data_IF_243727532177
#
_entry.id   IF_243727532177
#
_cell.length_a   1.000
_cell.length_b   1.000
_cell.length_c   1.000
_cell.angle_alpha   90.00
_cell.angle_beta   90.00
_cell.angle_gamma   90.00
#
_symmetry.space_group_name_H-M   'P 1'
#
loop_
_entity.id
_entity.type
_entity.pdbx_description
1 polymer ?
#
# COMPACT_ATOMS: atom_id res chain seq x y z
N UNK A 1 22.87 -33.89 12.78
CA UNK A 1 23.41 -34.06 14.12
C UNK A 1 23.47 -32.70 14.96
N UNK A 2 23.06 -31.87 15.34
CA UNK A 2 22.98 -30.28 15.81
C UNK A 2 24.14 -30.28 16.23
N UNK A 3 25.25 -29.80 15.54
CA UNK A 3 26.59 -29.03 16.31
C UNK A 3 26.33 -27.70 17.08
N UNK A 4 26.53 -27.85 18.16
CA UNK A 4 26.57 -27.40 19.69
C UNK A 4 27.23 -26.30 19.68
N UNK A 5 28.70 -26.43 19.29
CA UNK A 5 29.60 -24.84 19.10
C UNK A 5 29.03 -23.77 18.01
N UNK A 6 27.92 -24.20 16.97
CA UNK A 6 27.48 -23.78 15.95
C UNK A 6 26.40 -23.12 16.39
N UNK A 7 25.05 -23.63 17.09
CA UNK A 7 24.40 -23.80 17.84
C UNK A 7 24.20 -21.96 18.84
N UNK A 8 25.53 -22.56 19.76
CA UNK A 8 25.70 -21.42 20.35
C UNK A 8 25.96 -20.27 20.16
N UNK A 9 26.57 -20.10 19.08
CA UNK A 9 26.91 -18.51 18.44
C UNK A 9 25.73 -18.34 17.80
N UNK A 10 25.44 -19.10 17.17
CA UNK A 10 24.07 -18.56 16.13
C UNK A 10 22.80 -17.94 16.96
N UNK A 11 22.94 -18.52 18.19
CA UNK A 11 22.06 -18.21 19.64
C UNK A 11 22.51 -16.82 19.75
N UNK A 12 23.57 -16.86 20.51
CA UNK A 12 24.48 -15.76 21.16
C UNK A 12 24.25 -14.50 19.85
N UNK A 13 24.03 -14.39 18.67
CA UNK A 13 24.27 -13.71 17.44
C UNK A 13 22.61 -12.96 17.03
N UNK A 14 21.98 -14.17 16.94
CA UNK A 14 20.43 -13.94 16.76
C UNK A 14 19.87 -12.78 18.08
N UNK A 15 20.21 -13.58 19.20
CA UNK A 15 19.06 -12.71 20.66
C UNK A 15 19.92 -11.47 20.73
N UNK A 16 20.69 -10.78 19.83
CA UNK A 16 21.27 -9.37 19.78
C UNK A 16 19.79 -9.12 19.08
N UNK A 17 19.68 -9.45 17.99
CA UNK A 17 18.72 -8.37 17.23
C UNK A 17 16.88 -9.05 17.25
N UNK A 18 16.64 -10.05 17.70
CA UNK A 18 15.72 -10.89 18.23
C UNK A 18 15.22 -11.47 19.57
N UNK A 19 14.95 -10.70 20.47
CA UNK A 19 14.67 -10.86 21.91
C UNK A 19 14.07 -11.98 21.83
N UNK A 20 14.40 -13.30 22.74
CA UNK A 20 14.00 -14.44 22.58
C UNK A 20 13.84 -15.41 21.97
N UNK A 21 14.97 -15.36 21.20
CA UNK A 21 15.34 -16.57 19.58
C UNK A 21 15.33 -17.42 19.84
N UNK A 22 15.67 -18.17 20.91
CA UNK A 22 15.60 -19.71 21.49
C UNK A 22 14.00 -20.00 21.95
N UNK A 23 13.57 -19.12 22.16
CA UNK A 23 12.16 -19.14 22.98
C UNK A 23 11.04 -19.62 21.92
N UNK A 24 11.29 -18.58 20.86
CA UNK A 24 10.50 -18.32 19.69
C UNK A 24 10.71 -19.29 18.08
N UNK A 25 12.01 -19.47 18.12
CA UNK A 25 12.62 -20.65 16.92
C UNK A 25 12.97 -21.85 17.55
N UNK A 26 12.54 -22.93 17.28
CA UNK A 26 12.92 -24.63 17.40
C UNK A 26 13.28 -24.68 16.01
N UNK A 27 15.19 -24.94 16.46
CA UNK A 27 15.85 -25.76 15.40
C UNK A 27 15.41 -27.33 15.00
N UNK A 28 14.75 -27.76 14.24
CA UNK A 28 14.80 -28.30 13.47
C UNK A 28 15.80 -29.74 12.84
N UNK A 29 16.88 -28.67 12.33
CA UNK A 29 18.36 -29.45 11.52
C UNK A 29 19.02 -28.03 12.21
N UNK A 30 20.32 -28.28 11.94
CA UNK A 30 21.44 -27.90 12.13
C UNK A 30 22.88 -28.60 11.43
N UNK A 31 22.99 -28.39 9.90
CA UNK A 31 24.40 -29.86 9.51
C UNK A 31 24.90 -28.21 9.11
N UNK A 32 26.55 -29.47 7.91
CA UNK A 32 27.46 -28.62 7.49
C UNK A 32 26.67 -27.74 6.57
N UNK A 33 25.28 -28.11 6.00
CA UNK A 33 24.98 -27.34 4.64
C UNK A 33 23.65 -26.33 4.89
N UNK A 34 22.92 -27.08 5.85
CA UNK A 34 21.65 -26.41 5.98
C UNK A 34 21.26 -26.31 7.87
N UNK A 35 20.49 -25.12 7.77
CA UNK A 35 19.89 -24.51 9.03
C UNK A 35 18.50 -24.55 8.92
N UNK A 36 17.82 -24.90 9.54
CA UNK A 36 16.25 -25.22 9.50
C UNK A 36 15.51 -24.62 10.69
N UNK A 37 14.95 -23.74 10.84
CA UNK A 37 14.24 -22.89 11.60
C UNK A 37 12.56 -23.61 11.39
N UNK A 38 11.71 -23.28 12.98
CA UNK A 38 10.58 -23.32 13.03
C UNK A 38 10.04 -22.10 13.93
N UNK A 39 9.46 -20.88 13.43
CA UNK A 39 9.33 -20.53 13.99
C UNK A 39 7.55 -20.09 15.02
N UNK A 40 7.65 -20.18 16.02
CA UNK A 40 6.46 -21.08 17.15
C UNK A 40 5.70 -20.01 16.66
N UNK A 41 5.80 -18.63 16.99
CA UNK A 41 4.82 -17.98 16.46
C UNK A 41 3.91 -17.98 15.10
N UNK A 42 4.42 -18.08 14.49
CA UNK A 42 3.30 -18.65 13.02
C UNK A 42 3.46 -20.02 12.63
N UNK A 43 3.99 -21.33 13.06
CA UNK A 43 4.37 -21.87 12.49
C UNK A 43 4.67 -22.17 10.99
N UNK A 44 6.50 -20.78 10.49
CA UNK A 44 6.56 -21.41 9.17
C UNK A 44 7.78 -21.66 9.83
N UNK A 45 7.99 -22.86 8.97
CA UNK A 45 9.64 -23.73 8.84
C UNK A 45 10.08 -22.75 7.69
N UNK A 46 11.33 -21.85 7.91
CA UNK A 46 12.75 -21.50 7.50
C UNK A 46 14.09 -22.13 6.74
N UNK A 47 14.54 -21.85 5.86
CA UNK A 47 15.72 -22.18 5.76
C UNK A 47 16.89 -21.90 5.45
N UNK A 48 17.98 -21.84 6.02
CA UNK A 48 18.76 -21.14 5.79
C UNK A 48 19.76 -21.82 5.05
N UNK A 49 20.74 -21.40 4.29
CA UNK A 49 22.05 -22.18 3.48
C UNK A 49 22.93 -21.56 4.63
N UNK A 50 23.61 -22.66 5.29
CA UNK A 50 24.96 -22.81 6.57
C UNK A 50 26.21 -22.42 5.48
N UNK A 51 26.19 -23.27 4.63
CA UNK A 51 26.95 -23.67 3.61
C UNK A 51 27.71 -22.34 3.45
N UNK A 52 26.96 -21.74 3.06
CA UNK A 52 27.34 -20.01 2.10
C UNK A 52 27.48 -19.11 3.62
N UNK A 53 26.86 -18.67 4.18
CA UNK A 53 27.23 -18.36 5.76
C UNK A 53 28.11 -18.81 5.94
N UNK A 54 28.65 -19.61 6.00
CA UNK A 54 29.66 -20.56 6.97
C UNK A 54 31.39 -19.89 5.74
N UNK A 55 30.84 -20.12 4.40
CA UNK A 55 32.31 -19.35 3.74
C UNK A 55 32.67 -17.97 4.20
N UNK A 56 31.63 -16.96 4.53
CA UNK A 56 31.49 -16.04 4.69
C UNK A 56 32.07 -15.36 6.21
N UNK A 57 31.66 -16.66 7.24
CA UNK A 57 32.07 -16.55 8.35
C UNK A 57 33.84 -16.16 9.23
N UNK A 58 34.84 -17.15 7.68
CA UNK A 58 36.21 -17.11 7.99
C UNK A 58 37.13 -16.58 8.55
N UNK A 59 36.40 -14.58 7.49
CA UNK A 59 37.20 -14.12 7.22
C UNK A 59 37.06 -13.15 9.05
N UNK A 60 36.36 -13.53 9.56
CA UNK A 60 35.30 -12.55 10.93
C UNK A 60 36.31 -13.36 12.03
N UNK A 61 36.25 -14.68 11.89
CA UNK A 61 36.31 -15.13 13.29
C UNK A 61 37.91 -15.02 13.39
N UNK A 62 38.58 -14.69 12.27
CA UNK A 62 40.18 -14.45 13.10
C UNK A 62 40.87 -12.88 13.11
N UNK A 63 39.13 -12.41 12.50
CA UNK A 63 39.68 -10.48 13.15
C UNK A 63 39.02 -10.36 14.79
N UNK A 64 38.10 -11.25 14.98
CA UNK A 64 38.04 -11.39 16.62
C UNK A 64 39.12 -11.33 17.80
N UNK A 65 40.52 -11.50 17.97
CA UNK A 65 41.36 -11.32 18.88
C UNK A 65 41.33 -9.88 19.40
N UNK A 66 41.13 -9.08 18.11
CA UNK A 66 41.71 -7.53 18.66
C UNK A 66 40.23 -7.23 19.28
N UNK A 67 39.76 -7.11 20.58
CA UNK A 67 38.71 -6.27 21.37
C UNK A 67 39.08 -4.76 20.74
N UNK A 68 37.82 -4.17 20.19
CA UNK A 68 37.17 -3.16 20.46
C UNK A 68 36.28 -2.22 18.77
N UNK A 69 36.08 -3.07 17.86
CA UNK A 69 35.05 -2.91 17.00
C UNK A 69 34.91 -4.25 16.26
N UNK A 70 33.71 -4.53 15.45
CA UNK A 70 33.21 -5.65 14.61
C UNK A 70 32.57 -6.55 15.29
N UNK A 71 30.78 -6.59 15.70
CA UNK A 71 30.19 -7.28 15.69
C UNK A 71 29.41 -7.35 14.31
N UNK A 72 29.36 -6.16 13.45
CA UNK A 72 28.93 -5.83 12.32
C UNK A 72 28.63 -7.09 11.43
N UNK A 73 29.51 -7.52 11.30
CA UNK A 73 29.52 -8.54 10.03
C UNK A 73 28.98 -9.67 9.40
N UNK A 74 27.97 -10.08 10.35
CA UNK A 74 27.39 -12.01 10.23
C UNK A 74 26.37 -11.47 9.46
N UNK A 75 26.03 -9.84 10.02
CA UNK A 75 23.99 -9.93 9.63
C UNK A 75 24.74 -9.11 7.86
N UNK A 76 25.82 -8.62 7.71
CA UNK A 76 25.86 -8.16 6.59
C UNK A 76 25.83 -8.78 4.82
N UNK A 77 25.69 -10.20 5.44
CA UNK A 77 25.44 -11.12 4.52
C UNK A 77 24.29 -11.80 4.60
N UNK A 78 23.40 -12.05 5.18
CA UNK A 78 21.64 -12.56 5.16
C UNK A 78 21.00 -11.71 4.29
N UNK A 79 21.17 -11.03 3.18
CA UNK A 79 20.40 -10.39 2.31
C UNK A 79 19.23 -11.32 1.91
N UNK A 80 17.72 -10.36 1.72
CA UNK A 80 16.85 -11.27 0.97
C UNK A 80 17.11 -12.51 0.04
N UNK A 81 18.09 -12.21 -0.85
CA UNK A 81 18.39 -13.38 -2.05
C UNK A 81 18.83 -14.64 -1.22
N UNK A 82 19.71 -15.08 -0.23
CA UNK A 82 19.82 -16.10 0.60
C UNK A 82 18.47 -16.64 0.77
N UNK A 83 17.13 -16.15 1.50
CA UNK A 83 16.20 -16.70 1.61
C UNK A 83 15.22 -17.33 0.76
N UNK A 84 15.16 -15.95 -0.66
CA UNK A 84 14.12 -16.27 -1.66
C UNK A 84 14.59 -17.77 -2.32
N UNK A 85 15.82 -17.92 -2.24
CA UNK A 85 16.81 -19.67 -3.17
C UNK A 85 16.53 -20.44 -2.30
N UNK A 86 16.13 -20.88 -1.15
CA UNK A 86 16.15 -21.77 -0.16
C UNK A 86 14.44 -22.10 -0.01
N UNK A 87 14.33 -20.99 0.23
CA UNK A 87 12.58 -20.97 0.67
C UNK A 87 11.71 -20.89 -0.56
N UNK A 88 11.42 -21.13 -1.51
CA UNK A 88 10.48 -21.15 -3.00
C UNK A 88 9.12 -20.81 -2.38
N UNK A 89 8.20 -21.70 -1.71
CA UNK A 89 7.10 -21.83 -1.16
C UNK A 89 7.04 -20.26 -0.70
N UNK A 90 7.91 -19.06 -0.25
CA UNK A 90 7.73 -17.99 -0.06
C UNK A 90 7.22 -17.26 -1.72
N UNK A 91 6.36 -15.96 -1.23
CA UNK A 91 6.45 -15.37 -2.61
C UNK A 91 7.41 -13.73 -1.41
N UNK A 92 8.61 -13.50 -1.81
CA UNK A 92 9.32 -12.22 -1.35
C UNK A 92 8.88 -11.20 -2.13
N UNK A 93 8.95 -10.19 -1.37
CA UNK A 93 8.77 -8.88 -2.42
C UNK A 93 9.71 -7.93 -1.45
N UNK A 94 11.00 -7.74 -2.89
CA UNK A 94 12.30 -6.92 -1.89
C UNK A 94 12.12 -5.93 -1.16
N UNK A 95 12.94 -6.11 0.03
CA UNK A 95 13.02 -5.36 1.63
C UNK A 95 11.52 -4.49 1.84
N UNK A 96 10.06 -5.49 1.25
CA UNK A 96 8.99 -4.87 1.74
C UNK A 96 8.56 -5.72 2.39
N UNK A 97 8.94 -7.28 2.15
CA UNK A 97 7.84 -8.37 2.77
C UNK A 97 7.72 -9.67 2.05
N UNK A 98 6.89 -10.14 2.83
CA UNK A 98 6.88 -11.82 2.70
C UNK A 98 5.50 -12.08 2.31
N UNK A 99 5.02 -13.26 1.80
CA UNK A 99 3.65 -13.69 1.86
C UNK A 99 3.80 -15.61 1.68
N UNK A 100 3.26 -16.01 2.34
CA UNK A 100 3.28 -17.86 2.45
C UNK A 100 2.30 -18.23 2.68
N UNK A 101 1.48 -19.20 1.76
CA UNK A 101 0.16 -19.91 1.68
C UNK A 101 -0.73 -18.35 2.12
N UNK A 102 -1.21 -18.70 3.57
CA UNK A 102 -2.37 -18.31 3.99
C UNK A 102 -2.01 -16.48 4.68
N UNK A 103 -0.72 -16.31 5.00
CA UNK A 103 0.01 -15.64 5.43
C UNK A 103 1.02 -14.52 4.94
N UNK A 104 1.15 -13.31 5.10
CA UNK A 104 1.53 -12.34 4.63
C UNK A 104 2.26 -10.88 6.04
N UNK A 105 3.32 -10.58 5.61
CA UNK A 105 4.04 -9.85 6.41
C UNK A 105 4.78 -8.50 5.32
N UNK A 106 4.10 -6.94 5.73
CA UNK A 106 4.49 -6.18 4.62
C UNK A 106 5.05 -4.86 5.66
N UNK A 107 6.18 -4.15 5.20
CA UNK A 107 6.34 -3.25 5.56
C UNK A 107 5.53 -2.11 5.33
N UNK A 108 4.75 -1.36 6.72
CA UNK A 108 4.25 -0.05 6.01
C UNK A 108 4.96 1.23 6.82
N UNK A 109 4.64 2.14 6.11
CA UNK A 109 5.22 3.45 6.27
C UNK A 109 3.99 4.30 6.21
N UNK A 110 4.06 5.04 7.45
CA UNK A 110 2.89 6.17 7.61
C UNK A 110 3.28 7.41 8.38
N UNK A 111 2.99 8.07 7.86
CA UNK A 111 3.85 9.32 8.85
C UNK A 111 3.02 9.94 10.40
N UNK A 112 1.57 9.74 9.97
CA UNK A 112 0.53 9.93 11.39
C UNK A 112 1.25 8.81 12.03
N UNK A 113 1.71 7.79 12.00
CA UNK A 113 2.06 6.88 13.31
C UNK A 113 3.87 7.32 13.45
N UNK A 114 4.29 8.39 13.01
CA UNK A 114 5.60 8.97 13.41
C UNK A 114 5.24 10.02 15.09
N UNK A 115 4.19 11.21 14.60
CA UNK A 115 3.57 12.06 14.88
C UNK A 115 2.77 11.76 15.98
N UNK A 116 1.87 10.96 15.73
CA UNK A 116 0.98 10.81 16.19
C UNK A 116 0.42 9.45 16.99
N UNK A 117 0.23 9.38 18.31
CA UNK A 117 0.82 7.79 19.42
C UNK A 117 -0.55 6.79 18.71
N UNK A 118 -0.25 5.86 18.81
CA UNK A 118 -1.05 4.72 18.23
C UNK A 118 -1.77 4.36 16.70
N UNK A 119 -2.22 3.84 16.27
CA UNK A 119 -2.70 3.44 15.06
C UNK A 119 -4.37 3.22 15.75
N UNK A 120 -5.14 4.70 15.19
CA UNK A 120 -6.89 4.12 15.67
C UNK A 120 -7.14 3.12 15.43
N UNK A 121 -6.65 2.57 14.37
CA UNK A 121 -7.41 0.97 13.80
C UNK A 121 -5.59 0.14 13.77
N UNK A 122 -5.48 -1.24 14.64
CA UNK A 122 -4.32 -1.74 14.70
C UNK A 122 -5.25 -3.34 14.10
N UNK A 123 -6.10 -3.87 14.17
CA UNK A 123 -6.79 -4.71 13.68
C UNK A 123 -8.23 -5.13 13.39
N UNK A 124 -8.44 -5.18 12.00
CA UNK A 124 -9.46 -5.44 11.38
C UNK A 124 -9.51 -6.76 10.50
N UNK A 125 -10.64 -6.71 9.67
CA UNK A 125 -11.03 -7.85 8.71
C UNK A 125 -11.65 -7.36 7.21
N UNK A 126 -11.24 -7.86 6.32
CA UNK A 126 -11.58 -7.43 4.98
C UNK A 126 -12.09 -9.05 4.72
N UNK A 127 -13.75 -8.70 4.68
CA UNK A 127 -14.09 -10.47 4.01
C UNK A 127 -13.71 -11.46 5.30
N UNK A 128 -13.14 -12.61 4.86
CA UNK A 128 -12.54 -13.01 5.86
C UNK A 128 -10.99 -13.12 6.05
N UNK A 129 -10.48 -12.41 5.48
CA UNK A 129 -8.94 -11.67 5.71
C UNK A 129 -8.99 -11.29 7.05
N UNK A 130 -8.20 -11.26 8.11
CA UNK A 130 -7.40 -10.54 9.17
C UNK A 130 -6.22 -9.78 8.47
N UNK A 131 -6.38 -8.50 9.23
CA UNK A 131 -5.49 -7.42 8.66
C UNK A 131 -4.92 -6.88 10.14
N UNK A 132 -3.15 -6.96 10.33
CA UNK A 132 -2.78 -6.54 11.82
C UNK A 132 -2.27 -5.53 11.29
N UNK A 133 -1.64 -4.06 12.34
CA UNK A 133 -0.79 -3.75 12.44
C UNK A 133 0.27 -4.05 13.56
N UNK A 134 1.46 -4.08 13.36
CA UNK A 134 1.46 -4.49 14.67
C UNK A 134 3.14 -3.89 14.32
N UNK A 135 4.36 -4.34 15.04
CA UNK A 135 5.53 -4.38 15.41
C UNK A 135 6.04 -5.84 14.57
N UNK A 136 7.07 -5.63 13.68
CA UNK A 136 7.72 -6.71 13.18
C UNK A 136 7.81 -7.97 13.99
N UNK A 137 7.48 -9.30 13.43
CA UNK A 137 7.19 -10.49 14.09
C UNK A 137 8.49 -11.00 14.08
N UNK A 138 9.06 -11.47 15.05
CA UNK A 138 10.17 -12.24 14.79
C UNK A 138 11.07 -13.12 13.67
N UNK A 139 9.87 -13.38 12.68
CA UNK A 139 10.41 -14.03 11.69
C UNK A 139 10.41 -13.13 10.79
N UNK A 140 9.98 -11.89 10.51
CA UNK A 140 10.14 -10.58 9.78
C UNK A 140 11.74 -10.12 10.63
N UNK A 141 12.03 -10.29 11.45
CA UNK A 141 13.16 -9.48 12.09
C UNK A 141 14.38 -10.37 11.38
N UNK A 142 13.71 -11.91 11.38
CA UNK A 142 14.96 -12.76 11.46
C UNK A 142 15.32 -12.51 9.11
N UNK A 143 14.30 -12.53 8.48
CA UNK A 143 14.38 -12.55 7.43
C UNK A 143 14.75 -10.89 6.66
N UNK A 144 14.43 -10.19 7.39
CA UNK A 144 14.74 -8.80 7.12
C UNK A 144 16.04 -7.57 7.88
N UNK A 145 16.71 -8.73 8.62
CA UNK A 145 17.67 -8.59 9.48
C UNK A 145 18.44 -6.95 9.05
N UNK A 146 19.16 -7.11 8.22
CA UNK A 146 19.98 -6.49 7.18
C UNK A 146 19.09 -4.86 7.41
N UNK A 147 18.24 -4.20 8.02
CA UNK A 147 17.79 -3.10 8.29
C UNK A 147 18.37 -2.72 9.64
N UNK A 148 18.92 -3.60 10.31
CA UNK A 148 19.39 -2.83 11.68
C UNK A 148 20.77 -2.07 11.51
N UNK A 149 21.03 -2.51 10.17
CA UNK A 149 22.61 -1.84 10.38
C UNK A 149 22.75 -0.40 9.64
N UNK A 150 21.54 0.28 9.15
CA UNK A 150 21.53 1.81 8.85
C UNK A 150 21.46 2.37 10.44
N UNK A 151 22.32 3.29 10.05
CA UNK A 151 22.05 4.67 10.90
C UNK A 151 21.40 5.15 11.05
N UNK A 152 19.87 5.04 10.70
CA UNK A 152 18.89 5.75 11.24
C UNK A 152 17.64 4.56 11.65
N UNK A 153 18.09 3.66 12.01
CA UNK A 153 17.85 2.69 12.69
C UNK A 153 17.72 2.85 13.88
N UNK A 154 17.17 4.28 14.43
CA UNK A 154 17.46 4.61 16.18
C UNK A 154 16.32 4.11 16.64
N UNK A 155 15.11 3.67 16.90
CA UNK A 155 14.51 3.86 17.45
C UNK A 155 14.19 1.97 17.52
N UNK A 156 15.07 1.11 16.54
CA UNK A 156 15.20 -0.28 16.81
C UNK A 156 13.63 -0.82 16.21
N UNK A 157 13.69 -1.94 16.53
CA UNK A 157 11.92 -2.83 15.71
C UNK A 157 11.03 -2.28 16.35
N UNK A 158 11.03 -1.56 17.74
CA UNK A 158 9.98 -0.72 18.22
C UNK A 158 9.59 0.16 17.23
N UNK A 159 10.38 0.70 16.75
CA UNK A 159 10.25 1.82 15.80
C UNK A 159 9.61 1.83 14.32
N UNK A 160 9.30 0.62 13.82
CA UNK A 160 9.03 -0.26 13.00
C UNK A 160 7.34 -0.61 13.04
N UNK A 161 6.66 -0.65 12.09
CA UNK A 161 4.90 -1.16 11.75
C UNK A 161 5.02 -2.31 10.72
N UNK A 162 4.50 -3.35 10.69
CA UNK A 162 3.84 -4.43 9.60
C UNK A 162 2.87 -4.39 9.60
N UNK A 163 2.15 -4.63 8.20
CA UNK A 163 0.75 -5.08 7.94
C UNK A 163 0.93 -6.78 7.74
N UNK A 164 0.34 -7.17 9.01
CA UNK A 164 0.29 -9.15 8.70
C UNK A 164 -0.81 -8.93 7.86
N UNK A 165 -1.07 -10.02 7.81
CA UNK A 165 -2.48 -10.61 6.28
C UNK A 165 -2.16 -11.85 6.39
N UNK A 166 -3.50 -12.31 7.83
CA UNK A 166 -3.90 -13.68 7.50
C UNK A 166 -5.36 -14.52 6.86
N UNK A 167 -5.20 -15.55 6.51
CA UNK A 167 -6.05 -15.99 5.59
C UNK A 167 -6.24 -15.53 3.63
N UNK A 168 -5.40 -14.39 3.70
CA UNK A 168 -5.19 -14.28 2.24
C UNK A 168 -4.49 -15.09 1.52
N UNK A 169 -4.95 -16.18 0.43
CA UNK A 169 -4.26 -16.06 -1.09
C UNK A 169 -3.56 -15.57 -1.69
N UNK A 170 -2.41 -16.25 -2.49
CA UNK A 170 -1.70 -15.10 -2.78
C UNK A 170 -2.39 -14.61 -4.41
N UNK A 171 -3.43 -15.14 -4.80
CA UNK A 171 -3.86 -14.52 -5.67
C UNK A 171 -4.92 -13.12 -5.55
N UNK A 172 -5.13 -13.32 -4.16
CA UNK A 172 -5.85 -11.93 -3.83
C UNK A 172 -5.20 -10.50 -2.78
N UNK A 173 -3.70 -11.33 -2.62
CA UNK A 173 -2.97 -10.61 -1.78
C UNK A 173 -3.12 -8.82 -2.54
N UNK A 174 -2.58 -8.76 -3.77
CA UNK A 174 -2.17 -6.71 -3.91
C UNK A 174 -3.66 -6.57 -3.83
N UNK A 175 -4.67 -7.36 -3.92
CA UNK A 175 -6.34 -6.89 -4.08
C UNK A 175 -6.52 -6.36 -2.51
N UNK A 176 -6.67 -7.38 -1.58
CA UNK A 176 -5.95 -7.05 -0.19
C UNK A 176 -5.16 -5.97 0.29
N UNK A 177 -4.18 -6.00 0.10
CA UNK A 177 -3.38 -4.57 0.63
C UNK A 177 -3.69 -3.28 0.23
N UNK A 178 -4.57 -3.31 -1.12
CA UNK A 178 -4.47 -1.86 -1.95
C UNK A 178 -5.96 -1.34 -1.20
N UNK A 179 -6.66 -2.44 -0.65
CA UNK A 179 -7.84 -1.97 0.37
C UNK A 179 -7.88 -1.61 1.91
N UNK A 180 -6.49 -2.53 2.58
CA UNK A 180 -6.16 -2.44 3.44
C UNK A 180 -5.48 -0.78 3.79
N UNK A 181 -4.57 -0.81 2.68
CA UNK A 181 -4.25 0.82 2.73
C UNK A 181 -4.96 1.73 2.93
N UNK A 182 -5.91 1.85 1.90
CA UNK A 182 -7.36 2.64 2.02
C UNK A 182 -7.96 2.64 3.44
N UNK A 183 -8.36 1.24 3.65
CA UNK A 183 -8.82 1.72 4.93
C UNK A 183 -8.65 2.39 6.36
N UNK A 184 -7.00 1.57 5.92
CA UNK A 184 -6.19 2.32 7.61
C UNK A 184 -6.03 3.91 7.00
N UNK A 185 -5.99 4.45 5.61
CA UNK A 185 -5.85 6.12 6.00
C UNK A 185 -7.39 6.97 6.05
N UNK A 186 -8.13 5.89 5.92
CA UNK A 186 -9.93 6.22 6.02
C UNK A 186 -9.89 6.30 7.83
N UNK A 187 -9.68 5.65 8.01
CA UNK A 187 -10.02 5.50 9.85
C UNK A 187 -8.73 6.32 10.63
N UNK A 188 -7.54 6.32 10.08
CA UNK A 188 -6.45 7.09 10.45
C UNK A 188 -5.84 8.24 9.31
N UNK A 189 -6.78 9.25 9.56
CA UNK A 189 -6.61 10.17 8.19
C UNK A 189 -5.28 11.00 8.42
N UNK A 190 -4.81 11.18 7.57
CA UNK A 190 -3.46 11.47 7.50
C UNK A 190 -3.80 13.23 7.74
N UNK A 191 -2.54 13.57 8.58
CA UNK A 191 -2.73 15.17 8.61
C UNK A 191 -1.96 15.62 7.68
N UNK A 192 -1.09 15.54 6.83
CA UNK A 192 0.09 16.34 5.94
C UNK A 192 -0.12 16.37 4.37
N UNK A 193 -0.19 16.78 3.81
CA UNK A 193 -0.10 16.43 2.54
C UNK A 193 0.94 15.22 1.97
N UNK A 194 0.66 14.41 1.35
CA UNK A 194 1.72 13.66 0.78
C UNK A 194 1.75 12.33 1.75
N UNK A 195 1.32 12.60 2.93
CA UNK A 195 1.24 11.53 4.10
C UNK A 195 -0.14 10.51 3.56
N UNK A 196 0.44 9.51 3.44
CA UNK A 196 -0.23 8.30 3.46
C UNK A 196 -0.04 6.80 3.47
N UNK A 197 -0.62 5.87 4.58
CA UNK A 197 0.16 4.81 4.17
C UNK A 197 0.36 4.21 2.80
N UNK A 198 1.48 3.11 2.92
CA UNK A 198 2.63 2.57 1.95
C UNK A 198 3.06 1.74 2.31
N UNK A 199 3.07 0.23 1.12
CA UNK A 199 3.86 -0.92 1.80
C UNK A 199 5.08 -0.28 0.43
N UNK A 200 6.58 0.43 1.17
CA UNK A 200 7.99 0.18 0.29
C UNK A 200 8.62 -0.28 0.68
N UNK A 201 9.71 -0.36 -0.09
CA UNK A 201 10.87 -1.48 0.29
C UNK A 201 11.46 -0.19 1.32
N UNK A 202 12.26 -0.89 2.41
CA UNK A 202 13.64 -0.15 2.92
C UNK A 202 14.29 0.26 2.36
N UNK A 203 14.63 1.20 1.80
CA UNK A 203 15.83 2.19 1.19
C UNK A 203 17.16 2.73 2.02
N UNK A 204 18.21 1.75 1.64
CA UNK A 204 19.17 1.94 2.17
C UNK A 204 19.94 3.66 2.27
N UNK A 205 19.65 4.68 1.70
CA UNK A 205 20.59 5.67 1.39
C UNK A 205 19.15 7.05 1.21
N UNK A 206 18.92 7.50 2.00
CA UNK A 206 18.24 8.86 1.90
C UNK A 206 18.19 9.63 3.39
N UNK A 207 19.09 10.63 3.59
CA UNK A 207 18.34 11.97 4.50
C UNK A 207 17.20 11.83 5.12
N UNK A 208 17.06 11.61 5.84
CA UNK A 208 15.77 12.63 6.97
C UNK A 208 14.61 11.15 6.99
N UNK A 209 14.49 10.08 6.82
CA UNK A 209 13.13 9.05 7.19
C UNK A 209 13.52 8.94 8.56
N UNK A 210 12.60 9.40 9.63
CA UNK A 210 12.97 9.71 10.97
C UNK A 210 11.64 7.93 11.14
N UNK A 211 11.80 7.24 11.26
CA UNK A 211 11.34 5.72 11.59
C UNK A 211 9.90 6.32 12.87
N UNK A 212 9.19 5.12 12.83
CA UNK A 212 7.58 5.35 13.95
C UNK A 212 7.84 5.17 15.51
N UNK A 213 7.45 6.03 16.18
CA UNK A 213 7.41 6.54 17.76
C UNK A 213 6.15 5.40 18.09
N UNK A 214 6.74 4.40 19.19
CA UNK A 214 5.49 3.56 19.29
C UNK A 214 5.00 2.77 20.86
N UNK A 215 3.84 3.40 21.15
CA UNK A 215 2.90 2.75 21.89
C UNK A 215 1.69 2.24 21.39
N UNK A 216 1.23 1.06 21.76
CA UNK A 216 0.13 0.23 21.59
C UNK A 216 -0.83 0.24 22.33
N UNK A 217 -1.88 1.30 22.20
CA UNK A 217 -3.11 0.94 23.40
C UNK A 217 -3.87 -0.22 22.51
N UNK A 218 -5.07 -0.39 23.41
CA UNK A 218 -5.93 -1.34 23.44
C UNK A 218 -6.59 -1.64 22.14
N UNK A 219 -6.55 -2.60 20.94
CA UNK A 219 -7.31 -3.00 20.05
C UNK A 219 -8.92 -2.07 19.85
N UNK A 220 -9.07 -1.57 19.06
CA UNK A 220 -10.49 -1.61 18.36
C UNK A 220 -10.85 -2.04 16.99
N UNK A 221 -11.50 -3.43 17.53
CA UNK A 221 -11.67 -4.16 16.03
C UNK A 221 -13.03 -3.91 15.19
N UNK A 222 -12.34 -3.89 13.63
CA UNK A 222 -13.58 -3.86 13.01
C UNK A 222 -13.77 -4.69 11.92
N UNK A 223 -14.81 -5.29 11.61
CA UNK A 223 -15.04 -5.68 10.42
C UNK A 223 -15.75 -5.11 8.71
N UNK A 224 -14.96 -5.16 7.75
CA UNK A 224 -15.31 -4.74 6.50
C UNK A 224 -15.61 -5.81 5.80
N UNK A 225 -16.24 -5.66 4.65
CA UNK A 225 -16.56 -6.38 3.49
C UNK A 225 -15.64 -5.73 2.61
N UNK A 226 -14.83 -7.27 2.06
CA UNK A 226 -14.40 -6.99 0.49
C UNK A 226 -15.04 -6.01 -0.54
N UNK A 227 -14.46 -5.12 -0.84
CA UNK A 227 -14.82 -4.52 -1.74
C UNK A 227 -14.76 -4.75 -3.18
N UNK A 228 -15.25 -4.78 -4.28
CA UNK A 228 -15.81 -5.43 -5.48
C UNK A 228 -15.13 -4.60 -6.79
N UNK A 229 -14.50 -3.31 -6.41
CA UNK A 229 -13.72 -2.82 -7.57
C UNK A 229 -11.88 -2.31 -7.05
N UNK A 230 -11.11 -3.01 -6.98
CA UNK A 230 -9.40 -2.54 -6.76
C UNK A 230 -9.14 -1.62 -7.64
N UNK A 231 -8.91 -1.78 -8.93
CA UNK A 231 -8.87 -0.65 -9.38
C UNK A 231 -8.85 0.81 -9.43
N UNK A 232 -10.10 0.95 -8.58
CA UNK A 232 -10.38 2.19 -8.50
C UNK A 232 -9.37 2.86 -7.01
N UNK A 233 -9.51 2.10 -5.79
CA UNK A 233 -8.72 1.72 -5.22
C UNK A 233 -7.26 2.19 -5.15
N UNK A 234 -6.85 1.40 -5.91
CA UNK A 234 -5.02 1.72 -6.43
C UNK A 234 -5.18 2.82 -7.07
N UNK A 235 -6.24 3.46 -7.79
CA UNK A 235 -5.28 4.46 -8.60
C UNK A 235 -5.77 5.97 -7.38
N UNK A 236 -7.07 5.77 -5.96
CA UNK A 236 -6.60 6.46 -5.34
C UNK A 236 -5.53 6.22 -4.28
N UNK A 237 -5.19 5.80 -4.14
CA UNK A 237 -3.93 5.12 -3.21
C UNK A 237 -2.66 6.17 -3.74
N UNK A 238 -2.56 5.96 -5.02
CA UNK A 238 -1.38 6.11 -6.31
C UNK A 238 -1.86 7.70 -5.95
N UNK A 239 -2.76 8.30 -6.39
CA UNK A 239 -3.25 9.18 -6.32
C UNK A 239 -3.22 10.16 -5.09
N UNK A 240 -3.23 9.83 -3.60
CA UNK A 240 -2.90 10.25 -2.55
C UNK A 240 -1.53 10.34 -2.35
N UNK A 241 -0.47 9.20 -2.22
CA UNK A 241 1.14 9.39 -2.99
C UNK A 241 1.36 10.11 -3.09
N UNK A 242 0.90 10.43 -4.70
CA UNK A 242 1.64 11.69 -5.74
C UNK A 242 1.23 12.96 -5.52
N UNK A 243 0.11 13.11 -4.93
CA UNK A 243 -0.72 14.20 -4.55
C UNK A 243 -1.05 14.72 -5.98
N UNK A 244 -1.80 13.63 -6.86
CA UNK A 244 -1.98 14.00 -8.64
C UNK A 244 -3.41 14.03 -8.91
N UNK A 245 -3.99 14.76 -8.87
CA UNK A 245 -5.55 14.94 -9.34
C UNK A 245 -5.62 14.28 -10.92
N UNK A 246 -5.11 13.82 -11.73
CA UNK A 246 -5.25 12.65 -12.58
C UNK A 246 -5.52 11.16 -12.37
N UNK A 247 -5.30 11.05 -10.90
CA UNK A 247 -5.33 9.37 -10.40
C UNK A 247 -6.85 9.40 -9.93
N UNK A 248 -7.18 10.56 -8.78
CA UNK A 248 -8.24 10.74 -8.22
C UNK A 248 -9.31 10.96 -9.51
N UNK A 249 -8.90 11.62 -10.66
CA UNK A 249 -9.87 11.57 -11.93
C UNK A 249 -10.20 9.90 -12.52
N UNK A 250 -9.04 9.32 -12.90
CA UNK A 250 -9.04 8.06 -12.94
C UNK A 250 -9.99 7.20 -12.43
N UNK A 251 -10.30 7.32 -11.36
CA UNK A 251 -11.49 6.32 -10.34
C UNK A 251 -12.53 7.01 -10.93
N UNK A 252 -13.24 8.19 -10.90
CA UNK A 252 -14.46 8.36 -11.76
C UNK A 252 -14.36 7.98 -13.37
N UNK A 253 -13.53 8.42 -13.82
CA UNK A 253 -13.39 7.18 -15.56
C UNK A 253 -13.86 5.69 -15.25
N UNK A 254 -12.93 5.38 -14.26
CA UNK A 254 -13.37 3.59 -13.83
C UNK A 254 -15.06 3.71 -13.87
N UNK A 255 -15.67 4.41 -12.79
CA UNK A 255 -16.57 4.43 -13.20
C UNK A 255 -17.98 4.84 -13.96
N UNK A 256 -17.52 5.77 -14.95
CA UNK A 256 -18.28 5.79 -16.16
C UNK A 256 -19.24 5.01 -16.99
N UNK A 257 -18.63 3.85 -16.65
CA UNK A 257 -19.30 2.28 -17.66
C UNK A 257 -19.58 1.77 -16.74
N UNK A 258 -19.66 1.59 -15.09
CA UNK A 258 -20.06 0.91 -14.16
C UNK A 258 -21.33 1.48 -14.08
N UNK A 259 -21.58 2.69 -13.79
CA UNK A 259 -22.96 3.61 -13.45
C UNK A 259 -23.79 3.17 -14.83
N UNK A 260 -23.23 2.87 -16.11
CA UNK A 260 -24.18 2.32 -16.60
C UNK A 260 -24.73 0.76 -16.86
N UNK A 261 -23.81 -0.46 -16.12
CA UNK A 261 -24.32 -1.30 -16.23
C UNK A 261 -25.93 -1.88 -16.05
N UNK A 262 -26.83 -0.95 -14.96
CA UNK A 262 -27.95 -1.32 -15.32
C UNK A 262 -28.70 -0.82 -16.40
N UNK A 263 -28.00 -0.09 -17.47
CA UNK A 263 -28.90 0.57 -18.65
C UNK A 263 -28.46 -0.38 -19.88
N UNK A 264 -27.56 -1.29 -19.87
CA UNK A 264 -26.53 -2.49 -20.49
C UNK A 264 -27.23 -3.78 -20.24
N UNK A 265 -27.54 -3.46 -18.98
CA UNK A 265 -28.53 -5.04 -18.45
C UNK A 265 -30.02 -4.73 -19.13
N UNK A 266 -30.55 -3.56 -19.49
CA UNK A 266 -31.60 -3.47 -19.50
C UNK A 266 -31.85 -3.79 -21.44
N UNK A 267 -30.32 -2.89 -21.89
CA UNK A 267 -30.23 -3.13 -23.20
C UNK A 267 -30.16 -4.93 -24.10
N UNK A 268 -29.75 -5.35 -23.06
CA UNK A 268 -29.63 -6.89 -23.45
C UNK A 268 -30.98 -7.32 -22.95
N UNK A 269 -31.57 -7.67 -21.92
CA UNK A 269 -32.77 -7.72 -22.07
C UNK A 269 -33.96 -7.72 -22.78
N UNK A 270 -34.27 -6.20 -23.45
CA UNK A 270 -34.49 -5.84 -24.53
C UNK A 270 -34.06 -6.66 -25.88
N UNK A 271 -32.89 -7.12 -26.15
CA UNK A 271 -32.50 -8.08 -26.84
C UNK A 271 -33.13 -9.24 -26.89
N UNK A 272 -33.21 -9.63 -25.74
CA UNK A 272 -33.81 -10.78 -25.37
C UNK A 272 -35.17 -11.45 -25.79
N UNK A 273 -35.60 -10.30 -25.28
CA UNK A 273 -37.43 -10.33 -25.99
C UNK A 273 -37.37 -10.11 -26.97
N UNK A 274 -36.71 -8.74 -27.93
CA UNK A 274 -37.49 -8.48 -29.08
C UNK A 274 -36.57 -8.80 -29.92
N UNK A 275 -35.35 -9.55 -30.19
CA UNK A 275 -34.34 -10.40 -30.96
C UNK A 275 -34.27 -9.40 -32.11
N UNK A 276 -34.01 -8.11 -31.87
CA UNK A 276 -33.79 -7.01 -32.96
C UNK A 276 -32.06 -6.45 -32.70
N UNK A 277 -31.17 -7.28 -33.37
CA UNK A 277 -30.05 -6.99 -33.31
C UNK A 277 -29.88 -5.26 -33.55
N UNK A 278 -29.90 -4.96 -34.41
CA UNK A 278 -29.80 -3.33 -35.25
C UNK A 278 -30.12 -2.31 -34.04
N UNK A 279 -31.00 -3.01 -33.42
CA UNK A 279 -31.78 -2.05 -32.34
C UNK A 279 -30.75 -1.94 -31.37
N UNK A 280 -30.36 -3.04 -30.73
CA UNK A 280 -29.51 -3.43 -29.58
C UNK A 280 -27.76 -2.76 -30.22
N UNK A 281 -27.52 -3.01 -31.18
CA UNK A 281 -26.33 -2.83 -31.87
C UNK A 281 -25.98 -1.00 -31.73
N UNK A 282 -27.01 -0.56 -32.51
CA UNK A 282 -26.99 0.81 -32.64
C UNK A 282 -27.32 1.82 -30.92
N UNK A 283 -28.27 0.91 -29.96
CA UNK A 283 -28.00 1.50 -28.48
C UNK A 283 -26.86 1.16 -28.03
N UNK A 284 -26.26 0.65 -28.20
CA UNK A 284 -24.85 0.01 -27.47
C UNK A 284 -23.68 1.08 -28.12
N UNK A 285 -23.68 0.81 -29.30
CA UNK A 285 -22.80 2.12 -30.17
C UNK A 285 -23.41 3.48 -29.17
N UNK A 286 -24.25 4.11 -29.59
CA UNK A 286 -24.34 5.29 -28.66
C UNK A 286 -24.16 5.44 -27.24
N UNK A 287 -24.30 4.25 -26.49
CA UNK A 287 -23.81 4.28 -25.16
C UNK A 287 -22.45 4.37 -25.18
N UNK A 288 -21.26 3.65 -25.81
CA UNK A 288 -20.11 3.76 -25.72
C UNK A 288 -19.33 4.93 -26.90
N UNK A 289 -19.76 5.54 -27.49
CA UNK A 289 -20.03 6.57 -28.45
C UNK A 289 -20.25 7.76 -27.74
N UNK A 290 -20.90 7.97 -26.06
CA UNK A 290 -21.47 9.10 -25.36
C UNK A 290 -20.32 9.95 -25.13
N UNK A 291 -20.70 11.36 -24.97
CA UNK A 291 -18.90 12.16 -24.87
C UNK A 291 -18.39 11.94 -22.95
N UNK A 292 -16.91 12.12 -23.16
CA UNK A 292 -17.04 12.18 -21.41
C UNK A 292 -17.40 13.16 -20.33
N UNK A 293 -17.80 14.08 -20.95
CA UNK A 293 -18.36 15.15 -20.24
C UNK A 293 -19.71 14.91 -20.10
N UNK A 294 -20.43 14.32 -20.86
CA UNK A 294 -21.95 13.78 -20.21
C UNK A 294 -21.97 12.46 -19.45
N UNK A 295 -20.84 11.70 -19.63
CA UNK A 295 -20.67 10.52 -18.88
C UNK A 295 -20.18 11.05 -17.29
N UNK A 296 -19.46 11.61 -17.61
CA UNK A 296 -19.21 12.60 -15.76
C UNK A 296 -20.82 13.35 -15.36
N UNK A 297 -21.11 14.02 -16.26
CA UNK A 297 -22.32 14.58 -15.64
C UNK A 297 -23.02 13.64 -15.15
N UNK A 298 -23.45 12.34 -15.98
CA UNK A 298 -24.07 11.16 -15.57
C UNK A 298 -23.94 10.22 -14.56
N UNK A 299 -22.81 10.53 -14.12
CA UNK A 299 -21.94 9.64 -12.76
C UNK A 299 -22.34 10.56 -11.40
N UNK A 300 -22.36 12.32 -11.81
CA UNK A 300 -22.09 12.87 -10.54
C UNK A 300 -23.54 13.21 -9.91
N UNK A 301 -24.54 13.21 -11.00
CA UNK A 301 -25.69 13.11 -10.65
C UNK A 301 -26.50 11.73 -10.11
N UNK A 302 -25.97 10.50 -9.68
CA UNK A 302 -26.20 9.57 -9.24
C UNK A 302 -25.66 9.08 -7.90
N UNK A 303 -24.59 10.12 -7.78
CA UNK A 303 -23.76 10.00 -6.28
C UNK A 303 -24.79 10.42 -5.13
N UNK A 304 -24.75 10.11 -4.06
CA UNK A 304 -25.78 10.24 -3.28
C UNK A 304 -24.58 11.53 -2.78
N UNK A 305 -25.48 12.21 -1.89
CA UNK A 305 -25.15 13.40 -1.57
C UNK A 305 -23.89 14.63 -1.90
N UNK A 306 -23.88 14.33 -3.15
CA UNK A 306 -22.81 15.20 -3.99
C UNK A 306 -23.04 16.83 -3.85
N UNK A 307 -24.05 17.14 -3.40
CA UNK A 307 -24.40 19.01 -3.08
C UNK A 307 -23.35 19.38 -2.49
N UNK A 308 -22.99 18.45 -1.10
CA UNK A 308 -21.80 19.42 -0.53
C UNK A 308 -20.78 19.82 -1.35
N UNK A 309 -20.22 18.73 -2.33
CA UNK A 309 -19.32 19.12 -3.03
C UNK A 309 -19.12 19.55 -3.86
N UNK A 310 -20.31 19.80 -4.83
CA UNK A 310 -20.71 20.96 -5.73
C UNK A 310 -21.08 22.62 -4.79
N UNK A 311 -21.22 22.42 -3.53
CA UNK A 311 -21.60 23.59 -3.37
C UNK A 311 -19.86 24.03 -2.26
N UNK A 312 -19.22 23.26 -2.17
CA UNK A 312 -17.43 23.45 -1.76
C UNK A 312 -16.85 24.27 -2.93
N UNK A 313 -17.09 23.36 -4.48
CA UNK A 313 -16.42 24.19 -5.22
C UNK A 313 -16.67 25.67 -6.01
N UNK A 314 -18.43 25.79 -5.73
CA UNK A 314 -18.94 26.98 -5.55
C UNK A 314 -17.83 28.03 -4.69
N UNK A 315 -18.42 27.79 -3.23
CA UNK A 315 -17.61 28.37 -2.09
C UNK A 315 -16.03 29.21 -2.68
N UNK A 316 -15.37 28.06 -3.04
CA UNK A 316 -13.91 28.38 -3.62
C UNK A 316 -14.01 28.94 -5.05
N UNK A 317 -15.15 29.20 -5.26
CA UNK A 317 -15.22 30.14 -6.62
C UNK A 317 -14.41 29.42 -8.11
N UNK A 318 -14.51 27.90 -7.95
CA UNK A 318 -13.90 26.85 -8.78
C UNK A 318 -15.44 26.95 -9.97
N UNK A 319 -16.33 27.21 -9.53
CA UNK A 319 -17.55 27.39 -10.79
C UNK A 319 -18.54 28.68 -10.27
N UNK A 320 -19.31 28.85 -11.35
CA UNK A 320 -20.19 30.16 -11.29
C UNK A 320 -21.67 30.12 -10.66
N UNK A 321 -22.05 28.73 -10.69
CA UNK A 321 -23.59 28.29 -10.23
C UNK A 321 -23.06 26.93 -9.45
N UNK A 322 -23.81 26.67 -8.27
CA UNK A 322 -24.09 25.55 -7.72
C UNK A 322 -25.30 24.64 -8.20
N UNK A 323 -24.67 24.23 -9.46
CA UNK A 323 -25.07 22.83 -9.76
C UNK A 323 -24.08 22.12 -10.81
N UNK A 324 -25.15 20.61 -10.60
CA UNK A 324 -24.06 19.72 -11.33
C UNK A 324 -23.51 19.92 -13.45
N UNK A 325 -24.32 19.94 -13.91
CA UNK A 325 -24.49 20.28 -14.89
C UNK A 325 -22.66 21.59 -15.43
N UNK A 326 -23.03 22.61 -14.77
CA UNK A 326 -22.04 23.70 -14.83
C UNK A 326 -20.76 22.97 -13.71
N UNK A 327 -20.60 22.21 -12.79
CA UNK A 327 -19.64 21.14 -12.41
C UNK A 327 -19.37 20.34 -13.13
N UNK A 328 -19.49 19.57 -13.76
CA UNK A 328 -19.18 18.42 -14.53
C UNK A 328 -17.93 19.11 -15.66
N UNK A 329 -18.46 20.15 -16.12
CA UNK A 329 -18.65 20.78 -17.52
C UNK A 329 -17.33 21.38 -16.69
N UNK A 330 -16.89 22.45 -15.78
CA UNK A 330 -15.62 22.14 -15.30
C UNK A 330 -14.73 21.62 -14.35
N UNK A 331 -14.94 20.77 -13.91
CA UNK A 331 -14.00 19.27 -13.87
C UNK A 331 -13.81 19.25 -15.14
N UNK A 332 -14.57 18.50 -15.54
CA UNK A 332 -13.94 18.28 -17.37
C UNK A 332 -13.19 19.16 -18.24
N UNK A 333 -13.32 20.41 -18.04
CA UNK A 333 -12.12 21.86 -18.95
C UNK A 333 -10.74 21.64 -17.68
N UNK A 334 -11.09 21.27 -16.41
CA UNK A 334 -9.88 21.17 -15.36
C UNK A 334 -9.00 20.09 -15.49
N UNK A 335 -9.81 18.96 -16.00
CA UNK A 335 -8.74 17.46 -16.59
C UNK A 335 -8.24 17.47 -17.51
N UNK A 336 -8.56 18.41 -18.41
CA UNK A 336 -8.15 18.68 -20.11
C UNK A 336 -7.05 19.67 -19.75
N UNK A 337 -6.97 20.47 -19.09
CA UNK A 337 -5.85 21.43 -18.72
C UNK A 337 -4.82 21.15 -18.16
N UNK A 338 -4.85 20.25 -17.53
CA UNK A 338 -3.63 19.31 -16.76
C UNK A 338 -3.32 18.67 -17.44
N UNK A 339 -3.90 17.75 -18.38
CA UNK A 339 -3.69 16.08 -19.21
C UNK A 339 -2.90 17.35 -20.62
N UNK A 340 -3.44 18.45 -21.17
CA UNK A 340 -2.83 18.84 -21.94
C UNK A 340 -2.05 20.76 -21.97
N UNK A 341 -1.25 20.36 -21.10
CA UNK A 341 -0.64 21.40 -20.44
C UNK A 341 0.46 22.01 -21.61
N UNK A 342 0.28 23.22 -22.17
CA UNK A 342 0.82 24.18 -23.65
C UNK A 342 0.62 23.08 -24.68
N UNK A 343 -0.64 22.97 -25.45
CA UNK A 343 -0.92 23.11 -26.68
C UNK A 343 -1.79 24.11 -27.37
N UNK A 344 -2.10 25.56 -26.53
CA UNK A 344 -2.88 26.44 -27.07
C UNK A 344 -1.89 27.03 -27.79
N UNK A 345 -1.92 27.64 -29.34
CA UNK A 345 -1.22 28.46 -29.88
C UNK A 345 -0.41 29.14 -29.31
N UNK A 346 -0.49 29.90 -28.58
CA UNK A 346 0.36 30.53 -27.42
C UNK A 346 1.37 29.67 -26.83
N UNK A 347 2.74 30.08 -27.14
CA UNK A 347 3.73 29.34 -26.41
C UNK A 347 4.21 30.19 -25.08
N UNK A 348 3.54 30.51 -24.10
CA UNK A 348 3.17 30.93 -22.90
C UNK A 348 3.70 29.57 -22.35
N UNK A 349 4.95 28.96 -21.83
CA UNK A 349 5.19 28.19 -20.68
C UNK A 349 4.79 28.93 -19.41
N UNK A 350 3.92 28.00 -18.87
CA UNK A 350 3.09 28.00 -17.22
C UNK A 350 4.69 27.79 -16.51
N UNK A 351 5.51 28.67 -16.48
CA UNK A 351 6.13 28.35 -15.01
C UNK A 351 5.60 28.37 -14.32
N UNK A 352 5.75 27.40 -13.12
CA UNK A 352 5.26 27.20 -11.79
C UNK A 352 5.95 28.88 -10.96
N UNK A 353 5.14 29.65 -10.55
CA UNK A 353 6.02 30.77 -9.92
C UNK A 353 5.79 29.99 -7.73
N UNK A 354 7.06 30.19 -7.94
CA UNK A 354 7.03 29.59 -6.41
C UNK A 354 6.23 30.91 -5.72
N UNK A 355 6.46 31.79 -5.63
CA UNK A 355 5.29 32.66 -4.68
C UNK A 355 3.81 32.32 -4.99
N UNK A 356 3.35 32.21 -6.09
CA UNK A 356 2.08 32.64 -6.67
C UNK A 356 1.71 30.96 -7.21
N UNK A 357 1.31 29.91 -5.99
CA UNK A 357 0.67 28.78 -5.95
C UNK A 357 -0.22 29.12 -6.90
N UNK A 358 -0.78 28.77 -8.02
CA UNK A 358 -2.60 28.50 -8.45
C UNK A 358 -3.71 28.43 -7.67
N UNK A 359 -3.81 28.89 -7.08
CA UNK A 359 -4.70 28.68 -5.81
C UNK A 359 -5.94 28.00 -6.32
N UNK A 360 -6.60 27.83 -7.23
CA UNK A 360 -6.98 26.72 -8.02
C UNK A 360 -6.94 25.66 -8.05
N UNK A 361 -5.43 24.73 -8.24
CA UNK A 361 -5.51 23.92 -8.17
C UNK A 361 -5.09 23.16 -7.29
N UNK A 362 -5.17 23.70 -6.00
CA UNK A 362 -5.14 23.22 -4.69
C UNK A 362 -6.82 22.76 -4.44
N UNK A 363 -7.34 23.87 -4.99
CA UNK A 363 -8.92 23.23 -4.39
C UNK A 363 -9.48 22.47 -5.10
N UNK A 364 -9.20 22.45 -6.72
CA UNK A 364 -9.48 21.46 -7.52
C UNK A 364 -9.18 19.65 -7.25
N UNK A 365 -8.15 19.96 -6.54
CA UNK A 365 -7.34 18.83 -6.34
C UNK A 365 -8.32 18.14 -5.01
N UNK A 366 -8.45 18.83 -3.92
CA UNK A 366 -9.11 18.68 -2.92
C UNK A 366 -10.77 17.86 -3.33
N UNK A 367 -11.13 18.61 -4.24
CA UNK A 367 -12.17 18.64 -5.10
C UNK A 367 -12.23 17.10 -5.54
N UNK A 368 -11.70 16.72 -6.53
CA UNK A 368 -11.41 15.45 -6.94
C UNK A 368 -11.29 14.54 -5.84
N UNK A 369 -10.48 14.65 -5.26
CA UNK A 369 -9.79 13.94 -4.16
C UNK A 369 -10.94 13.32 -3.21
N UNK A 370 -11.60 14.31 -2.90
CA UNK A 370 -13.33 13.73 -2.15
C UNK A 370 -14.07 13.54 -2.64
N UNK A 371 -14.35 13.78 -4.23
CA UNK A 371 -15.32 12.93 -5.25
C UNK A 371 -14.46 11.50 -5.46
N UNK A 372 -13.83 11.12 -5.81
CA UNK A 372 -13.02 9.87 -6.09
C UNK A 372 -13.15 8.92 -4.96
N UNK A 373 -13.35 9.73 -3.42
CA UNK A 373 -13.51 8.85 -2.17
C UNK A 373 -14.57 8.65 -2.09
N UNK A 374 -16.05 9.51 -2.55
CA UNK A 374 -17.21 9.72 -2.36
C UNK A 374 -17.73 8.28 -3.42
N UNK A 375 -17.54 8.34 -4.54
CA UNK A 375 -17.46 7.29 -5.42
C UNK A 375 -17.23 5.80 -5.15
N UNK A 376 -15.63 5.64 -4.59
CA UNK A 376 -15.83 4.56 -3.92
C UNK A 376 -16.23 4.11 -2.89
N UNK A 377 -16.84 4.97 -2.00
CA UNK A 377 -18.14 4.40 -0.81
C UNK A 377 -19.24 4.29 -1.19
N UNK A 378 -19.47 4.64 -2.83
CA UNK A 378 -20.97 4.21 -3.26
C UNK A 378 -21.18 3.04 -3.78
N UNK A 379 -20.08 2.68 -4.51
CA UNK A 379 -20.06 2.03 -5.40
C UNK A 379 -19.06 0.54 -5.29
N UNK A 380 -17.73 0.79 -4.31
CA UNK A 380 -17.09 -0.23 -4.01
C UNK A 380 -17.76 -0.80 -2.17
#
# INVERSE_FOLDING_TARGET
>A
MINQEILSQLESHFSEHIPDFSEVFEILRLDSEQFILMCQESDLKIVINWNDLRKKLPVYISAKLNKDNEYSSLIEDLYDHDFKEFNKGFLFIESCGYHYKRYGEFLLTYQNYFYYKTPKINQFKIGDVEIEIAVPSSLYRLMFNHFTNDDNFVDGWEGLFTLRVVGCDKTDLERTLQQALFLIAKYDPPELVGDYPQIIPFEFEGDNYLWNDSSVDEPESYDFVAFNYTEPIAFYNIGRKLNDPLYFYRVLEYFFIINKKSEIQGLVDNYNQANKIDTFVESITKLYGTRENVLLENLLSNLYDIDSIVYEAYKDGLIQVNDIPTFSQKLYEYRNSIVHGKKDVKLDLNVPKILDPSPNDYHWNAIIQSLAEKVIEQFC
#
